data_IF_401346915085
#
_entry.id   IF_401346915085
#
_cell.length_a   1.000
_cell.length_b   1.000
_cell.length_c   1.000
_cell.angle_alpha   90.00
_cell.angle_beta   90.00
_cell.angle_gamma   90.00
#
_symmetry.space_group_name_H-M   'P 1'
#
loop_
_entity.id
_entity.type
_entity.pdbx_description
1 polymer ?
#
# COMPACT_ATOMS: atom_id res chain seq x y z
N UNK A 1 14.13 31.07 -18.94
CA UNK A 1 12.78 31.07 -18.35
C UNK A 1 12.35 29.49 -18.39
N UNK A 2 13.62 28.75 -17.85
CA UNK A 2 13.70 27.40 -17.13
C UNK A 2 13.24 26.65 -16.08
N UNK A 3 12.89 27.81 -14.82
CA UNK A 3 13.15 27.13 -13.54
C UNK A 3 11.57 27.15 -12.81
N UNK A 4 10.80 27.75 -13.20
CA UNK A 4 9.17 28.03 -12.74
C UNK A 4 8.72 27.13 -13.54
N UNK A 5 9.21 26.55 -14.84
CA UNK A 5 8.30 25.47 -16.02
C UNK A 5 8.40 24.21 -15.34
N UNK A 6 10.13 24.02 -15.14
CA UNK A 6 10.90 22.69 -14.54
C UNK A 6 9.93 22.60 -13.12
N UNK A 7 10.12 23.33 -12.27
CA UNK A 7 9.48 22.90 -10.93
C UNK A 7 8.05 22.52 -11.17
N UNK A 8 7.42 23.13 -11.70
CA UNK A 8 5.86 23.17 -11.69
C UNK A 8 5.41 21.36 -12.27
N UNK A 9 6.27 21.54 -13.46
CA UNK A 9 6.40 19.91 -13.83
C UNK A 9 7.10 18.62 -13.15
N UNK A 10 7.87 18.88 -12.53
CA UNK A 10 8.11 18.17 -11.29
C UNK A 10 7.42 17.60 -10.64
N UNK A 11 6.56 19.06 -9.81
CA UNK A 11 6.13 18.45 -8.47
C UNK A 11 4.36 18.53 -9.07
N UNK A 12 3.87 18.08 -10.26
CA UNK A 12 3.11 17.57 -10.70
C UNK A 12 3.58 16.31 -11.24
N UNK A 13 4.29 15.64 -11.68
CA UNK A 13 4.87 14.36 -11.95
C UNK A 13 4.61 13.56 -10.77
N UNK A 14 5.70 14.68 -9.28
CA UNK A 14 6.01 13.75 -8.44
C UNK A 14 4.42 13.28 -7.79
N UNK A 15 3.52 14.16 -7.71
CA UNK A 15 2.09 14.79 -7.18
C UNK A 15 1.60 12.80 -7.81
N UNK A 16 1.62 13.08 -9.18
CA UNK A 16 0.93 11.83 -9.95
C UNK A 16 1.81 10.56 -9.77
N UNK A 17 3.09 10.28 -9.11
CA UNK A 17 3.78 9.20 -9.03
C UNK A 17 3.37 8.83 -7.28
N UNK A 18 3.56 9.71 -6.36
CA UNK A 18 3.15 9.27 -5.02
C UNK A 18 1.91 8.50 -5.08
N UNK A 19 0.41 9.55 -5.84
CA UNK A 19 -1.01 8.58 -5.87
C UNK A 19 -1.02 7.04 -6.77
N UNK A 20 -0.25 7.02 -7.68
CA UNK A 20 0.34 5.55 -8.47
C UNK A 20 0.73 4.96 -7.12
N UNK A 21 1.76 4.78 -6.36
CA UNK A 21 1.89 4.26 -5.12
C UNK A 21 1.20 4.40 -4.10
N UNK A 22 0.22 5.32 -4.05
CA UNK A 22 -0.62 5.10 -3.02
C UNK A 22 -1.69 4.07 -3.50
N UNK A 23 -1.79 4.41 -4.61
CA UNK A 23 -3.30 2.99 -5.03
C UNK A 23 -2.24 2.01 -4.98
N UNK A 24 -1.19 1.44 -5.95
CA UNK A 24 -0.78 0.82 -5.85
C UNK A 24 -0.52 -0.31 -4.04
N UNK A 25 -0.02 0.41 -3.15
CA UNK A 25 -0.15 -0.28 -1.73
C UNK A 25 -1.29 -0.37 -1.67
N UNK A 26 -2.49 0.42 -1.83
CA UNK A 26 -3.62 0.30 -0.81
C UNK A 26 -4.29 -0.91 -1.66
N UNK A 27 -3.89 -1.09 -2.94
CA UNK A 27 -4.74 -2.21 -3.85
C UNK A 27 -3.52 -3.96 -2.74
N UNK A 28 -2.64 -3.92 -2.68
CA UNK A 28 -1.22 -5.00 -2.13
C UNK A 28 -2.20 -5.16 -0.93
N UNK A 29 -2.18 -4.00 -0.48
CA UNK A 29 -2.74 -4.16 1.00
C UNK A 29 -3.83 -4.89 1.37
N UNK A 30 -5.03 -4.98 0.46
CA UNK A 30 -6.59 -5.02 0.48
C UNK A 30 -6.28 -6.87 0.14
N UNK A 31 -5.62 -6.91 -0.86
CA UNK A 31 -5.29 -8.80 -1.17
C UNK A 31 -4.69 -9.21 0.05
N UNK A 32 -3.67 -8.35 0.31
CA UNK A 32 -2.81 -9.69 1.87
C UNK A 32 -3.84 -9.42 2.81
N UNK A 33 -4.49 -8.54 3.06
CA UNK A 33 -5.71 -8.69 3.97
C UNK A 33 -6.82 -9.29 3.75
N UNK A 34 -7.36 -9.48 2.64
CA UNK A 34 -8.43 -10.79 2.50
C UNK A 34 -7.67 -12.17 2.14
N UNK A 35 -6.49 -12.21 1.99
CA UNK A 35 -5.47 -13.23 1.82
C UNK A 35 -5.70 -14.07 3.18
N UNK A 36 -5.11 -13.00 3.96
CA UNK A 36 -4.78 -13.70 5.66
C UNK A 36 -5.94 -13.88 5.95
N UNK A 37 -7.10 -12.72 6.47
CA UNK A 37 -8.42 -13.07 6.83
C UNK A 37 -8.82 -14.74 6.45
N UNK A 38 -9.35 -14.55 5.41
CA UNK A 38 -9.84 -15.63 4.77
C UNK A 38 -8.96 -17.00 5.43
N UNK A 39 -7.95 -16.85 5.30
CA UNK A 39 -7.17 -18.43 5.72
C UNK A 39 -6.86 -18.19 7.52
N UNK A 40 -7.46 -17.20 7.85
CA UNK A 40 -6.99 -17.52 9.97
C UNK A 40 -8.42 -16.93 10.06
N UNK A 41 -9.55 -17.26 9.53
CA UNK A 41 -11.02 -17.31 9.81
C UNK A 41 -11.20 -18.16 10.96
N UNK A 42 -10.46 -19.37 11.24
CA UNK A 42 -10.63 -20.73 12.28
C UNK A 42 -9.94 -20.60 13.06
N UNK A 43 -9.00 -19.60 13.40
CA UNK A 43 -7.73 -20.17 14.12
C UNK A 43 -8.68 -19.31 15.44
N UNK A 44 -8.66 -19.69 16.79
CA UNK A 44 -8.90 -19.02 18.21
C UNK A 44 -7.99 -17.70 18.16
N UNK A 45 -8.90 -16.69 19.30
CA UNK A 45 -8.57 -15.53 19.65
C UNK A 45 -8.18 -14.21 17.67
N UNK A 46 -8.39 -15.29 16.65
CA UNK A 46 -8.26 -14.43 15.19
C UNK A 46 -9.57 -13.00 15.06
N UNK A 47 -9.28 -11.53 15.33
CA UNK A 47 -10.47 -10.57 15.07
C UNK A 47 -9.68 -10.05 13.26
N UNK A 48 -10.76 -9.21 13.00
CA UNK A 48 -9.96 -8.49 11.76
C UNK A 48 -9.23 -7.46 12.02
N UNK A 49 -9.22 -6.80 13.10
CA UNK A 49 -8.25 -5.84 13.66
C UNK A 49 -6.66 -6.36 13.72
N UNK A 50 -6.68 -7.50 14.14
CA UNK A 50 -5.26 -8.48 14.30
C UNK A 50 -4.93 -8.42 12.51
N UNK A 51 -5.48 -9.38 11.99
CA UNK A 51 -5.63 -9.06 10.19
C UNK A 51 -5.11 -8.25 9.62
N UNK A 52 -5.76 -6.57 9.91
CA UNK A 52 -5.16 -5.49 9.41
C UNK A 52 -4.40 -4.97 9.98
N UNK A 53 -3.04 -5.15 11.16
CA UNK A 53 -2.11 -4.56 11.58
C UNK A 53 -1.29 -5.79 10.77
N UNK A 54 -1.47 -6.93 11.26
CA UNK A 54 -0.24 -8.10 10.57
C UNK A 54 -0.46 -7.59 9.10
N UNK A 55 -1.42 -7.55 8.16
CA UNK A 55 -1.18 -7.03 6.80
C UNK A 55 -0.60 -5.53 6.34
N UNK A 56 -0.69 -4.66 7.53
CA UNK A 56 0.00 -3.49 7.57
C UNK A 56 1.42 -3.73 7.86
N UNK A 57 2.20 -4.60 8.63
CA UNK A 57 3.15 -4.63 8.82
C UNK A 57 4.06 -5.68 7.92
N UNK A 58 3.21 -6.53 7.32
CA UNK A 58 3.90 -7.71 6.15
C UNK A 58 3.98 -6.28 4.96
N UNK A 59 3.54 -5.59 4.31
CA UNK A 59 3.39 -4.85 3.27
C UNK A 59 4.72 -3.73 3.07
N UNK A 60 5.65 -3.50 3.68
CA UNK A 60 6.33 -2.84 3.28
C UNK A 60 7.89 -3.93 2.88
N UNK A 61 7.50 -5.46 2.87
CA UNK A 61 8.31 -6.41 2.54
C UNK A 61 8.02 -6.96 1.01
N UNK A 62 6.42 -6.89 1.51
CA UNK A 62 5.38 -7.42 0.05
C UNK A 62 6.09 -6.49 -0.92
N UNK A 63 6.27 -5.56 -0.93
CA UNK A 63 6.42 -3.94 -1.75
C UNK A 63 8.21 -4.55 -2.19
N UNK A 64 9.09 -5.10 -1.32
CA UNK A 64 10.21 -4.78 -2.06
C UNK A 64 10.57 -6.16 -2.71
N UNK A 65 10.01 -7.21 -2.75
CA UNK A 65 9.88 -8.39 -3.07
C UNK A 65 8.90 -8.15 -4.74
N UNK A 66 8.23 -7.57 -5.10
CA UNK A 66 7.68 -7.25 -6.51
C UNK A 66 8.13 -6.42 -7.26
#
# INVERSE_FOLDING_TARGET
MGWTLGRYFFFRYVTITIWFFIGLLALVFLIDFTELSGRTTGVPGFTYATAFAISGLRMPMIMLQT
#
